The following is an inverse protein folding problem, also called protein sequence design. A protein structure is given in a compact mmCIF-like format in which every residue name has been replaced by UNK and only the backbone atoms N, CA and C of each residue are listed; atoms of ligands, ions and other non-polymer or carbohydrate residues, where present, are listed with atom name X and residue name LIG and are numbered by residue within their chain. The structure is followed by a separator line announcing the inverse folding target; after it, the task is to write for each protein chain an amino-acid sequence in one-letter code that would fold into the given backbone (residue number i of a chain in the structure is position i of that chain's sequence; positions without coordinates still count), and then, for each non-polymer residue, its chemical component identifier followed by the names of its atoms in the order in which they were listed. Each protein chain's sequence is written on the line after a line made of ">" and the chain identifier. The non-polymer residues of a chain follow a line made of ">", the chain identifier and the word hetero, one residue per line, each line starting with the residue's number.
data_IF_378806898267
#
_entry.id   IF_378806898267
#
_cell.length_a   1.000
_cell.length_b   1.000
_cell.length_c   1.000
_cell.angle_alpha   90.00
_cell.angle_beta   90.00
_cell.angle_gamma   90.00
#
_symmetry.space_group_name_H-M   'P 1'
#
loop_
_entity.id
_entity.type
_entity.pdbx_description
1 polymer ?
#
# COMPACT_ATOMS: atom_id res chain seq x y z
N UNK A 1 -9.62 -21.28 12.30
CA UNK A 1 -10.59 -20.55 12.08
C UNK A 1 -10.36 -20.54 10.48
N UNK A 2 -11.48 -20.34 9.83
CA UNK A 2 -11.43 -20.18 8.16
C UNK A 2 -11.92 -19.01 7.84
N UNK A 3 -10.57 -18.21 7.17
CA UNK A 3 -10.78 -16.44 6.81
C UNK A 3 -11.07 -16.93 4.98
N UNK A 4 -12.49 -16.24 4.05
CA UNK A 4 -12.09 -15.99 2.69
C UNK A 4 -11.89 -14.55 1.96
N UNK A 5 -10.65 -14.47 1.56
CA UNK A 5 -10.51 -12.96 0.66
C UNK A 5 -11.17 -12.93 -0.21
N UNK A 6 -12.45 -12.45 -0.47
CA UNK A 6 -12.88 -11.88 -1.38
C UNK A 6 -12.30 -10.93 -2.55
N UNK A 7 -11.72 -11.20 -3.12
CA UNK A 7 -10.76 -10.36 -4.29
C UNK A 7 -11.74 -9.87 -5.82
N UNK A 8 -12.48 -9.37 -6.18
CA UNK A 8 -13.16 -9.26 -7.35
C UNK A 8 -12.98 -7.96 -8.10
N UNK A 9 -12.87 -7.11 -6.75
CA UNK A 9 -12.75 -5.59 -7.80
C UNK A 9 -11.74 -5.28 -8.35
N UNK A 10 -10.43 -6.02 -8.04
CA UNK A 10 -9.33 -6.30 -9.34
C UNK A 10 -9.22 -7.67 -9.05
N UNK A 11 -8.34 -8.01 -10.48
CA UNK A 11 -8.06 -9.14 -10.78
C UNK A 11 -6.67 -9.52 -9.64
N UNK A 12 -6.66 -10.77 -9.12
CA UNK A 12 -5.45 -11.33 -8.13
C UNK A 12 -4.34 -11.87 -9.14
N UNK A 13 -3.65 -11.32 -8.74
CA UNK A 13 -2.27 -11.54 -9.18
C UNK A 13 -1.03 -12.30 -8.45
N UNK A 14 -0.28 -13.09 -8.36
CA UNK A 14 0.57 -13.87 -7.20
C UNK A 14 2.01 -12.98 -7.32
N UNK A 15 2.74 -13.13 -6.68
CA UNK A 15 4.28 -12.35 -6.53
C UNK A 15 4.08 -11.00 -6.53
N UNK A 16 2.55 -10.24 -6.85
CA UNK A 16 2.59 -8.59 -6.30
C UNK A 16 2.86 -8.21 -4.58
N UNK A 17 3.55 -7.40 -4.43
CA UNK A 17 3.93 -6.36 -2.90
C UNK A 17 2.03 -5.73 -2.62
N UNK A 18 1.10 -6.02 -3.15
CA UNK A 18 0.32 -5.80 -2.56
C UNK A 18 -1.10 -6.09 -1.48
N UNK A 19 -1.81 -5.41 -1.06
CA UNK A 19 -2.51 -5.57 0.41
C UNK A 19 -2.90 -6.87 0.10
N UNK A 20 -3.94 -6.93 -0.79
CA UNK A 20 -4.69 -8.40 -1.07
C UNK A 20 -3.70 -9.59 -1.71
N UNK A 21 -3.01 -9.69 -1.70
CA UNK A 21 -1.94 -10.82 -1.64
C UNK A 21 -0.93 -10.61 -0.12
N UNK A 22 -0.41 -9.61 0.38
CA UNK A 22 0.19 -9.99 2.04
C UNK A 22 -0.89 -9.62 2.77
N UNK A 23 -1.96 -9.55 2.81
CA UNK A 23 -2.65 -10.29 4.07
C UNK A 23 -2.88 -10.96 3.92
N UNK A 24 -3.77 -11.76 2.94
CA UNK A 24 -4.00 -13.26 2.76
C UNK A 24 -2.58 -14.30 3.61
N UNK A 25 -1.73 -14.07 2.84
CA UNK A 25 -0.48 -14.90 3.68
C UNK A 25 0.11 -14.67 5.25
N UNK A 26 -0.29 -13.17 5.45
CA UNK A 26 0.17 -13.35 6.96
C UNK A 26 -1.26 -13.97 7.72
N UNK A 27 -2.27 -13.91 6.78
CA UNK A 27 -3.04 -14.76 7.50
C UNK A 27 -2.97 -16.29 7.83
N UNK A 28 -2.72 -16.46 6.97
CA UNK A 28 -1.48 -18.01 6.76
C UNK A 28 -0.79 -18.56 7.77
N UNK A 29 0.01 -17.14 8.28
CA UNK A 29 1.07 -17.11 9.29
C UNK A 29 0.92 -16.91 10.67
N UNK A 30 -0.27 -16.38 10.48
CA UNK A 30 -1.27 -16.76 11.98
C UNK A 30 -2.10 -17.14 12.09
N UNK A 31 -1.96 -18.82 11.48
CA UNK A 31 -2.52 -20.02 11.22
C UNK A 31 -4.26 -20.04 11.47
N UNK A 32 -4.71 -19.34 10.42
CA UNK A 32 -5.89 -19.35 9.64
C UNK A 32 -5.86 -20.60 8.75
N UNK A 33 -6.85 -20.73 8.32
CA UNK A 33 -7.44 -21.49 7.11
C UNK A 33 -7.77 -20.22 6.27
N UNK A 34 -6.59 -20.07 5.38
CA UNK A 34 -7.07 -19.02 4.59
C UNK A 34 -7.31 -19.02 3.14
N UNK A 35 -8.37 -18.77 2.77
CA UNK A 35 -8.81 -18.51 1.00
C UNK A 35 -8.35 -17.41 0.65
N UNK A 36 -8.24 -17.62 -0.90
CA UNK A 36 -8.65 -16.63 -1.77
C UNK A 36 -9.12 -16.53 -2.97
N UNK A 37 -10.88 -15.87 -3.02
CA UNK A 37 -11.40 -16.23 -4.44
C UNK A 37 -11.52 -15.13 -5.20
N UNK A 38 -11.12 -14.85 -6.07
CA UNK A 38 -10.96 -14.37 -7.17
C UNK A 38 -11.65 -14.89 -8.43
N UNK A 39 -11.13 -13.93 -9.66
CA UNK A 39 -11.72 -14.63 -11.02
C UNK A 39 -10.22 -14.38 -12.29
N UNK A 40 -10.44 -15.54 -12.76
CA UNK A 40 -9.81 -14.74 -14.24
C UNK A 40 -9.90 -14.94 -15.53
N UNK A 41 -9.85 -13.91 -15.86
CA UNK A 41 -10.55 -13.26 -17.36
C UNK A 41 -10.21 -13.94 -18.55
N UNK A 42 -9.08 -15.07 -18.44
CA UNK A 42 -9.02 -16.15 -19.56
C UNK A 42 -9.90 -17.61 -19.08
N UNK A 43 -10.51 -17.39 -18.09
CA UNK A 43 -10.69 -18.93 -18.10
C UNK A 43 -12.59 -18.85 -17.78
N UNK A 44 -13.19 -19.86 -18.50
CA UNK A 44 -14.96 -20.33 -19.03
C UNK A 44 -14.89 -21.51 -17.48
N UNK A 45 -13.84 -21.94 -16.91
CA UNK A 45 -13.82 -22.80 -15.88
C UNK A 45 -13.29 -22.34 -14.42
N UNK A 46 -13.86 -22.55 -13.59
CA UNK A 46 -12.94 -22.31 -12.29
C UNK A 46 -11.21 -23.03 -12.15
N UNK A 47 -10.51 -22.86 -11.22
CA UNK A 47 -9.44 -23.56 -11.26
C UNK A 47 -9.47 -23.08 -9.42
N UNK A 48 -8.61 -23.94 -9.12
CA UNK A 48 -8.65 -23.91 -7.78
C UNK A 48 -7.34 -24.40 -7.42
N UNK A 49 -6.08 -23.61 -6.74
CA UNK A 49 -4.53 -24.10 -6.25
C UNK A 49 -3.99 -23.56 -4.80
N UNK A 50 -3.30 -24.08 -4.69
CA UNK A 50 -2.52 -23.76 -3.23
C UNK A 50 -1.42 -22.80 -4.27
N UNK A 51 -1.26 -21.83 -3.35
CA UNK A 51 -0.17 -21.17 -3.62
C UNK A 51 1.52 -21.21 -2.95
N UNK A 52 2.59 -20.47 -3.28
CA UNK A 52 3.51 -20.94 -2.31
C UNK A 52 3.59 -20.32 -1.01
N UNK A 53 2.47 -19.43 -0.38
CA UNK A 53 2.54 -19.04 0.44
C UNK A 53 1.31 -19.75 1.87
N UNK A 54 0.88 -20.74 0.98
CA UNK A 54 -0.13 -22.04 1.73
C UNK A 54 -1.52 -21.48 1.48
N UNK A 55 -1.98 -20.36 0.51
CA UNK A 55 -2.92 -19.83 0.54
C UNK A 55 -4.11 -21.01 -0.64
N UNK A 56 -5.29 -21.36 -0.11
CA UNK A 56 -5.98 -21.75 -0.85
C UNK A 56 -6.70 -20.90 -2.23
N UNK A 57 -6.09 -20.71 -3.82
CA UNK A 57 -6.94 -19.75 -4.33
C UNK A 57 -7.68 -20.57 -5.26
N UNK A 58 -8.70 -20.06 -5.60
CA UNK A 58 -10.11 -19.92 -5.89
C UNK A 58 -10.04 -19.05 -7.32
N UNK A 59 -10.13 -19.59 -8.41
CA UNK A 59 -10.57 -18.42 -9.85
C UNK A 59 -12.23 -18.88 -10.04
N UNK A 60 -12.57 -18.26 -9.54
CA UNK A 60 -13.90 -18.59 -10.40
C UNK A 60 -14.11 -18.14 -11.64
N UNK A 61 -15.56 -18.99 -12.37
CA UNK A 61 -15.59 -18.87 -13.88
C UNK A 61 -16.05 -17.59 -14.25
N UNK A 62 -15.83 -16.64 -15.49
CA UNK A 62 -16.42 -15.35 -15.66
C UNK A 62 -17.96 -15.26 -16.30
N UNK A 63 -18.57 -14.31 -16.15
CA UNK A 63 -19.92 -14.29 -16.64
C UNK A 63 -20.08 -13.99 -18.06
N UNK A 64 -20.24 -14.82 -19.43
CA UNK A 64 -19.87 -14.30 -20.58
C UNK A 64 -21.09 -13.77 -20.84
N UNK A 65 -21.59 -13.15 -20.73
CA UNK A 65 -22.54 -11.83 -21.31
C UNK A 65 -21.95 -11.06 -22.45
N UNK A 66 -22.60 -10.52 -23.70
CA UNK A 66 -22.23 -9.89 -24.70
C UNK A 66 -21.84 -8.74 -23.81
N UNK A 67 -22.48 -8.09 -22.58
CA UNK A 67 -22.07 -7.02 -21.74
C UNK A 67 -20.64 -7.14 -21.06
N UNK A 68 -20.40 -8.00 -21.16
CA UNK A 68 -18.72 -8.28 -20.37
C UNK A 68 -17.37 -7.88 -21.68
N UNK A 69 -18.05 -7.75 -23.13
CA UNK A 69 -17.13 -7.32 -23.76
C UNK A 69 -17.10 -5.89 -24.12
N UNK A 70 -17.84 -5.15 -23.65
CA UNK A 70 -17.94 -3.48 -23.54
C UNK A 70 -16.87 -3.06 -22.04
N UNK A 71 -15.89 -3.58 -21.54
CA UNK A 71 -15.44 -3.82 -20.28
C UNK A 71 -15.28 -2.36 -19.40
N UNK A 72 -15.24 -1.22 -20.60
CA UNK A 72 -15.31 0.22 -19.58
C UNK A 72 -16.30 0.69 -19.02
N UNK A 73 -17.56 0.39 -19.44
CA UNK A 73 -18.99 0.85 -18.64
C UNK A 73 -20.09 0.17 -18.25
N UNK A 74 -19.08 -0.99 -17.43
CA UNK A 74 -20.08 -1.86 -17.10
C UNK A 74 -19.28 -2.33 -15.81
N UNK A 75 -18.67 -1.46 -14.55
CA UNK A 75 -19.29 -2.21 -12.85
C UNK A 75 -20.46 -2.46 -12.89
N UNK A 76 -21.48 -2.31 -13.02
CA UNK A 76 -22.78 -3.13 -12.96
C UNK A 76 -23.13 -4.34 -13.03
N UNK A 77 -22.27 -5.16 -14.53
CA UNK A 77 -22.65 -6.54 -14.53
C UNK A 77 -21.72 -7.48 -13.51
N UNK A 78 -21.82 -8.16 -13.44
CA UNK A 78 -21.54 -9.63 -12.44
C UNK A 78 -20.60 -10.17 -13.41
N UNK A 79 -19.28 -10.03 -12.34
CA UNK A 79 -17.96 -10.31 -13.48
C UNK A 79 -17.85 -12.26 -13.07
N UNK A 80 -18.46 -12.65 -11.81
CA UNK A 80 -18.11 -14.06 -12.05
C UNK A 80 -19.49 -15.08 -11.67
N UNK A 81 -19.17 -16.24 -11.52
CA UNK A 81 -20.27 -17.26 -11.58
C UNK A 81 -20.25 -17.90 -10.29
N UNK A 82 -20.80 -18.54 -9.54
CA UNK A 82 -20.82 -19.13 -8.32
C UNK A 82 -20.19 -18.92 -6.99
N UNK A 83 -19.99 -17.51 -6.92
CA UNK A 83 -19.68 -17.00 -5.34
C UNK A 83 -20.56 -17.05 -4.27
N UNK A 84 -21.20 -17.18 -4.60
CA UNK A 84 -22.17 -17.65 -3.41
C UNK A 84 -22.30 -18.83 -3.26
N UNK A 85 -22.18 -19.93 -4.11
CA UNK A 85 -22.41 -21.15 -4.00
C UNK A 85 -20.89 -22.38 -3.57
N UNK A 86 -19.79 -21.08 -3.71
CA UNK A 86 -18.75 -21.18 -3.08
C UNK A 86 -18.64 -21.03 -1.71
N UNK A 87 -19.22 -20.39 -1.22
CA UNK A 87 -19.20 -19.68 0.09
C UNK A 87 -19.99 -20.56 0.95
N UNK A 88 -20.97 -20.92 -0.02
CA UNK A 88 -21.53 -22.41 0.88
C UNK A 88 -21.28 -23.48 1.19
N UNK A 89 -19.87 -23.68 0.00
CA UNK A 89 -19.06 -24.99 0.05
C UNK A 89 -18.42 -24.94 1.32
N UNK A 90 -17.26 -23.24 1.25
CA UNK A 90 -16.55 -23.36 2.37
C UNK A 90 -16.93 -23.08 3.64
N UNK A 91 -18.34 -22.59 3.92
CA UNK A 91 -18.56 -21.79 5.23
C UNK A 91 -17.63 -21.33 5.69
N UNK A 92 -17.06 -19.97 5.53
CA UNK A 92 -16.38 -19.19 5.98
C UNK A 92 -16.74 -18.77 7.76
N UNK A 93 -15.73 -18.59 8.47
CA UNK A 93 -15.95 -18.04 9.64
C UNK A 93 -15.61 -16.29 9.97
N UNK A 94 -14.82 -16.25 8.64
CA UNK A 94 -14.60 -14.42 8.31
C UNK A 94 -14.20 -14.75 6.87
N UNK A 95 -14.83 -13.45 6.67
CA UNK A 95 -14.98 -12.52 5.23
C UNK A 95 -14.71 -11.51 5.47
N UNK A 96 -13.44 -11.44 4.61
CA UNK A 96 -12.89 -9.64 4.30
C UNK A 96 -12.79 -9.87 2.96
N UNK A 97 -13.42 -8.76 2.12
CA UNK A 97 -13.66 -8.18 1.08
C UNK A 97 -12.50 -6.91 0.54
N UNK A 98 -11.85 -7.22 -0.64
CA UNK A 98 -10.96 -6.16 -1.36
C UNK A 98 -11.87 -5.36 -1.82
N UNK A 99 -11.85 -4.18 -2.23
CA UNK A 99 -12.60 -3.02 -2.26
C UNK A 99 -13.83 -3.30 -2.22
N UNK A 100 -14.65 -2.07 -2.89
CA UNK A 100 -16.40 -1.84 -2.75
C UNK A 100 -16.50 -2.12 -4.62
N UNK A 101 -15.85 -2.11 -5.13
CA UNK A 101 -15.92 -1.99 -6.94
C UNK A 101 -16.35 -2.63 -7.81
N UNK A 102 -17.29 -3.79 -7.34
CA UNK A 102 -18.00 -4.97 -7.73
C UNK A 102 -18.92 -4.93 -7.20
N UNK A 103 -20.23 -5.58 -8.42
CA UNK A 103 -22.30 -5.70 -8.31
C UNK A 103 -21.86 -7.45 -7.22
N UNK A 104 -21.08 -8.23 -8.22
CA UNK A 104 -20.88 -9.68 -7.35
C UNK A 104 -20.80 -9.48 -5.96
N UNK A 105 -20.55 -8.62 -5.13
CA UNK A 105 -20.36 -8.36 -3.64
C UNK A 105 -21.72 -8.42 -3.00
N UNK A 106 -22.46 -8.04 -3.46
CA UNK A 106 -24.27 -8.14 -3.18
C UNK A 106 -23.90 -9.85 -2.97
N UNK A 107 -23.71 -11.17 -3.50
CA UNK A 107 -23.47 -12.30 -3.17
C UNK A 107 -23.33 -11.93 -2.45
N UNK A 108 -22.10 -11.78 -1.73
CA UNK A 108 -21.79 -11.29 0.21
C UNK A 108 -22.65 -11.56 1.08
N UNK A 109 -23.39 -10.43 0.60
CA UNK A 109 -24.60 -9.87 1.34
C UNK A 109 -25.89 -10.63 1.38
N UNK A 110 -26.25 -11.57 0.35
CA UNK A 110 -27.02 -12.28 0.04
C UNK A 110 -26.83 -13.93 1.12
N UNK A 111 -25.75 -14.20 1.38
CA UNK A 111 -24.93 -14.93 2.00
C UNK A 111 -24.63 -15.04 3.47
N UNK A 112 -24.13 -13.32 3.96
CA UNK A 112 -24.53 -13.32 5.78
C UNK A 112 -25.74 -12.98 5.68
N UNK A 113 -27.39 -12.65 4.79
CA UNK A 113 -28.16 -12.64 5.75
C UNK A 113 -28.91 -13.67 5.88
N UNK A 114 -27.91 -15.37 5.75
CA UNK A 114 -28.17 -16.66 6.09
C UNK A 114 -27.71 -16.92 6.90
N UNK A 115 -26.42 -16.36 6.96
CA UNK A 115 -25.18 -16.64 8.09
C UNK A 115 -24.59 -15.56 9.02
N UNK A 116 -25.60 -15.42 9.73
CA UNK A 116 -25.58 -14.44 10.96
C UNK A 116 -24.00 -14.29 11.86
N UNK A 117 -23.30 -15.67 12.07
CA UNK A 117 -22.16 -15.24 12.74
C UNK A 117 -20.80 -15.25 12.02
N UNK A 118 -21.47 -14.92 10.63
CA UNK A 118 -19.78 -14.66 10.23
C UNK A 118 -18.90 -13.21 9.99
N UNK A 119 -18.45 -12.85 10.12
CA UNK A 119 -17.20 -11.86 10.82
C UNK A 119 -17.23 -11.04 9.00
N UNK A 120 -17.58 -9.82 9.01
CA UNK A 120 -17.43 -9.35 7.77
C UNK A 120 -16.50 -8.30 7.76
N UNK A 121 -15.56 -8.16 7.45
CA UNK A 121 -14.71 -6.92 7.35
C UNK A 121 -14.47 -6.40 5.75
N UNK A 122 -13.96 -5.29 5.55
CA UNK A 122 -13.96 -4.59 3.99
C UNK A 122 -12.89 -3.71 4.01
N UNK A 123 -11.88 -3.54 3.74
CA UNK A 123 -11.00 -2.59 3.07
C UNK A 123 -11.85 -1.88 1.60
N UNK A 124 -10.86 -0.32 1.69
CA UNK A 124 -10.88 0.24 0.17
C UNK A 124 -9.77 1.04 -0.14
N UNK A 125 -9.35 0.91 -1.36
CA UNK A 125 -8.68 1.69 -1.68
C UNK A 125 -8.78 2.53 -2.95
N UNK A 126 -9.45 3.05 -2.90
CA UNK A 126 -10.31 4.32 -3.86
C UNK A 126 -10.27 5.34 -2.66
N UNK A 127 -9.69 6.42 -3.78
CA UNK A 127 -9.95 8.21 -3.09
C UNK A 127 -10.82 9.28 -3.86
N UNK A 128 -9.76 10.17 -3.75
CA UNK A 128 -10.44 11.70 -4.66
C UNK A 128 -9.65 11.42 -5.46
N UNK A 129 -8.02 11.04 -5.50
CA UNK A 129 -7.09 11.22 -6.16
C UNK A 129 -7.08 10.11 -7.41
N UNK A 130 -6.96 8.66 -7.42
CA UNK A 130 -7.29 7.88 -8.03
C UNK A 130 -8.78 6.95 -8.35
N UNK A 131 -9.82 8.14 -8.22
CA UNK A 131 -11.37 7.10 -8.54
C UNK A 131 -11.84 8.00 -9.48
N UNK A 132 -12.14 9.43 -9.39
CA UNK A 132 -12.95 10.07 -10.22
C UNK A 132 -13.06 10.35 -11.13
N UNK A 133 -13.26 10.31 -12.20
CA UNK A 133 -12.69 11.13 -13.59
C UNK A 133 -13.07 12.55 -14.02
N UNK A 134 -14.27 12.54 -13.88
CA UNK A 134 -15.42 13.79 -13.78
C UNK A 134 -16.93 13.53 -12.30
N UNK A 135 -17.25 14.59 -12.09
CA UNK A 135 -18.50 14.92 -11.17
C UNK A 135 -19.98 13.79 -11.67
N UNK A 136 -19.89 13.26 -13.35
CA UNK A 136 -20.96 12.78 -13.15
C UNK A 136 -20.39 11.24 -12.90
N UNK A 137 -19.38 10.97 -13.19
CA UNK A 137 -18.83 9.18 -13.11
C UNK A 137 -18.37 9.49 -11.40
N UNK A 138 -18.41 9.99 -10.83
CA UNK A 138 -18.37 10.50 -9.43
C UNK A 138 -19.84 10.14 -8.51
N UNK A 139 -20.94 10.90 -9.51
CA UNK A 139 -22.43 10.69 -8.74
C UNK A 139 -23.00 9.50 -9.21
N UNK A 140 -23.00 9.06 -10.32
CA UNK A 140 -23.17 7.97 -10.79
C UNK A 140 -22.81 5.99 -10.26
N UNK A 141 -21.38 6.12 -10.14
CA UNK A 141 -20.73 5.23 -9.84
C UNK A 141 -20.36 5.31 -8.50
N UNK A 142 -19.96 5.84 -7.77
CA UNK A 142 -19.01 6.03 -6.43
C UNK A 142 -20.15 6.27 -5.64
N UNK A 143 -21.07 7.64 -5.88
CA UNK A 143 -22.09 7.81 -4.71
C UNK A 143 -23.25 6.29 -4.95
N UNK A 144 -24.07 6.40 -6.20
CA UNK A 144 -25.45 6.11 -6.41
C UNK A 144 -24.75 4.35 -6.38
N UNK A 145 -24.18 3.99 -7.35
CA UNK A 145 -23.98 2.27 -7.15
C UNK A 145 -22.94 1.82 -6.15
N UNK A 146 -21.91 2.25 -5.50
CA UNK A 146 -20.56 1.50 -4.83
C UNK A 146 -21.34 2.53 -3.23
N UNK A 147 -22.24 3.52 -3.45
CA UNK A 147 -22.71 4.23 -2.29
C UNK A 147 -23.95 3.22 -2.31
N UNK A 148 -24.57 2.56 -2.94
CA UNK A 148 -25.47 1.16 -2.28
C UNK A 148 -25.08 0.16 -2.23
N UNK A 149 -24.01 -0.58 -2.52
CA UNK A 149 -22.93 -1.60 -2.36
C UNK A 149 -23.00 -1.58 -0.40
N UNK A 150 -21.82 -0.49 -0.39
CA UNK A 150 -21.62 -0.12 1.03
C UNK A 150 -22.56 -0.31 1.97
N UNK A 151 -23.93 0.71 1.35
CA UNK A 151 -24.85 0.37 2.24
C UNK A 151 -25.79 -1.26 2.69
N UNK A 152 -25.59 -1.68 1.37
CA UNK A 152 -26.25 -3.33 1.64
C UNK A 152 -24.80 -3.93 2.82
N UNK A 153 -23.75 -3.76 2.41
CA UNK A 153 -22.55 -4.62 3.45
C UNK A 153 -22.63 -4.07 4.61
N UNK A 154 -23.33 -2.90 4.80
CA UNK A 154 -23.05 -2.06 6.29
C UNK A 154 -24.50 -2.57 7.29
N UNK A 155 -25.03 -3.52 6.40
CA UNK A 155 -25.88 -4.12 7.41
C UNK A 155 -25.03 -5.46 8.05
N UNK A 156 -24.52 -6.09 7.95
CA UNK A 156 -23.65 -7.06 8.01
C UNK A 156 -21.95 -7.29 8.38
N UNK A 157 -21.61 -5.68 7.94
CA UNK A 157 -19.95 -5.70 8.29
C UNK A 157 -19.45 -5.32 9.61
N UNK A 158 -19.13 -5.48 10.18
CA UNK A 158 -18.16 -5.25 11.85
C UNK A 158 -17.24 -3.88 11.61
N UNK A 159 -16.61 -3.70 10.39
CA UNK A 159 -15.68 -2.50 9.92
C UNK A 159 -15.40 -2.81 8.63
N UNK A 160 -15.12 -1.17 8.13
CA UNK A 160 -15.11 -0.78 6.91
C UNK A 160 -13.18 -0.25 7.18
N UNK A 161 -12.62 -0.68 6.52
CA UNK A 161 -11.25 -0.34 6.61
C UNK A 161 -10.55 0.79 5.14
N UNK A 162 -10.30 1.96 5.75
CA UNK A 162 -9.24 2.66 4.55
C UNK A 162 -8.59 2.92 4.76
N UNK A 163 -7.42 2.71 3.74
CA UNK A 163 -5.71 2.56 4.01
C UNK A 163 -5.34 3.36 4.49
N UNK A 164 -5.58 4.88 3.78
CA UNK A 164 -5.32 6.02 4.35
C UNK A 164 -6.69 6.95 5.28
N UNK A 165 -6.02 8.15 5.42
CA UNK A 165 -7.12 8.82 6.12
C UNK A 165 -7.83 9.41 4.76
N UNK A 166 -7.48 9.71 3.56
CA UNK A 166 -8.52 9.86 2.79
C UNK A 166 -9.29 9.11 2.19
N UNK A 167 -9.03 7.81 2.16
CA UNK A 167 -10.33 6.48 1.65
C UNK A 167 -10.87 6.31 3.11
N UNK A 168 -10.46 6.59 4.75
CA UNK A 168 -11.33 6.96 6.03
C UNK A 168 -12.05 7.84 5.08
N UNK A 169 -12.03 9.18 4.93
CA UNK A 169 -13.13 10.46 4.35
C UNK A 169 -13.87 9.95 3.64
N UNK A 170 -13.21 9.08 2.14
CA UNK A 170 -14.03 8.62 1.18
C UNK A 170 -15.20 7.71 1.45
N UNK A 171 -14.90 6.89 2.24
CA UNK A 171 -16.20 5.90 3.03
C UNK A 171 -16.94 6.52 3.03
N UNK A 172 -17.03 7.67 4.20
CA UNK A 172 -17.59 8.34 4.98
C UNK A 172 -18.65 9.12 3.82
N UNK A 173 -17.94 9.81 2.88
CA UNK A 173 -18.74 11.30 2.16
C UNK A 173 -19.11 10.89 1.02
N UNK A 174 -18.26 9.87 0.56
CA UNK A 174 -18.59 9.40 -1.13
C UNK A 174 -19.39 8.16 -0.65
N UNK A 175 -19.58 7.61 0.23
CA UNK A 175 -19.90 6.19 -0.35
C UNK A 175 -20.91 5.89 1.05
N UNK A 176 -21.30 6.96 1.76
CA UNK A 176 -22.13 7.17 3.19
C UNK A 176 -21.94 6.03 4.02
N UNK A 177 -20.63 5.60 4.59
CA UNK A 177 -20.58 4.74 5.42
C UNK A 177 -21.14 5.21 6.92
N UNK A 178 -21.33 4.92 7.70
CA UNK A 178 -21.21 5.42 9.11
C UNK A 178 -20.05 5.55 9.95
N UNK A 179 -19.48 6.58 10.79
CA UNK A 179 -18.14 6.86 11.17
C UNK A 179 -18.15 5.93 11.95
N UNK A 180 -18.92 5.21 12.71
CA UNK A 180 -19.09 4.74 13.95
C UNK A 180 -18.30 2.73 13.27
N UNK A 181 -18.41 2.86 11.78
CA UNK A 181 -18.01 1.36 11.17
C UNK A 181 -16.59 2.06 10.14
N UNK A 182 -16.08 3.20 10.46
CA UNK A 182 -15.01 3.16 9.55
C UNK A 182 -13.89 3.33 10.93
N UNK A 183 -12.88 2.74 10.14
CA UNK A 183 -11.76 2.63 10.76
C UNK A 183 -10.01 2.92 10.00
N UNK A 184 -8.96 3.10 10.57
CA UNK A 184 -7.63 3.43 9.49
C UNK A 184 -6.67 2.23 9.93
N UNK A 185 -6.66 1.36 8.38
CA UNK A 185 -5.99 -0.02 8.27
C UNK A 185 -5.00 0.10 7.42
N UNK A 186 -3.98 0.59 8.03
CA UNK A 186 -2.56 1.13 6.66
C UNK A 186 -2.39 0.12 5.99
N UNK A 187 -1.16 0.44 5.18
CA UNK A 187 -0.21 -0.26 4.58
C UNK A 187 0.75 -0.17 5.30
N UNK A 188 1.48 -1.62 4.67
CA UNK A 188 3.11 -1.29 5.56
C UNK A 188 4.34 -2.14 4.40
N UNK A 189 4.80 -2.43 5.23
CA UNK A 189 6.17 -3.48 4.84
C UNK A 189 5.83 -4.74 5.38
N UNK A 190 6.57 -5.76 4.44
CA UNK A 190 6.34 -7.32 4.72
C UNK A 190 7.47 -7.80 5.63
N UNK A 191 7.55 -8.01 6.94
CA UNK A 191 8.62 -8.26 7.90
C UNK A 191 9.04 -9.50 7.29
N UNK A 192 9.02 -10.46 6.02
CA UNK A 192 9.38 -11.49 5.94
C UNK A 192 10.56 -11.39 4.95
N UNK A 193 10.77 -9.76 4.60
CA UNK A 193 12.34 -9.65 3.98
C UNK A 193 12.95 -7.99 4.58
N UNK A 194 12.66 -7.76 5.70
CA UNK A 194 12.76 -6.92 6.63
C UNK A 194 13.86 -7.85 7.65
N UNK A 195 15.38 -8.05 7.16
CA UNK A 195 16.00 -8.21 8.09
C UNK A 195 16.87 -7.82 9.05
N UNK A 196 16.08 -7.33 9.74
CA UNK A 196 16.25 -6.12 10.97
C UNK A 196 17.11 -6.97 11.89
N UNK A 197 17.59 -8.12 12.18
CA UNK A 197 18.16 -8.59 12.78
C UNK A 197 19.74 -8.79 12.63
N UNK A 198 20.17 -8.64 11.36
CA UNK A 198 21.27 -8.75 10.86
C UNK A 198 21.28 -7.23 10.03
N UNK A 199 20.94 -5.86 10.24
CA UNK A 199 20.54 -5.00 9.92
C UNK A 199 22.28 -3.78 9.67
N UNK A 200 22.77 -4.24 10.34
CA UNK A 200 24.73 -3.77 10.16
C UNK A 200 25.10 -4.26 9.61
N UNK A 201 24.85 -5.91 9.03
CA UNK A 201 25.38 -6.42 7.90
C UNK A 201 25.12 -5.99 6.46
N UNK A 202 23.92 -6.26 6.39
CA UNK A 202 22.77 -5.42 5.33
C UNK A 202 23.39 -4.25 4.61
N UNK A 203 23.36 -3.08 5.97
CA UNK A 203 23.97 -1.97 5.87
C UNK A 203 25.11 -1.71 5.35
N UNK A 204 26.13 -2.23 5.72
CA UNK A 204 27.24 -2.70 5.32
C UNK A 204 27.49 -2.75 3.84
N UNK A 205 26.94 -4.30 3.68
CA UNK A 205 26.85 -4.79 2.42
C UNK A 205 26.47 -4.02 1.31
N UNK A 206 24.89 -2.94 1.47
CA UNK A 206 24.47 -2.52 0.47
C UNK A 206 25.28 -1.45 0.38
N UNK A 207 26.31 -0.56 1.68
CA UNK A 207 27.04 0.55 1.21
C UNK A 207 28.08 -0.22 0.19
N UNK A 208 28.83 -1.01 0.50
CA UNK A 208 29.98 -1.46 -0.07
C UNK A 208 29.88 -2.01 -1.32
N UNK A 209 28.44 -2.02 -2.06
CA UNK A 209 27.87 -2.71 -3.50
C UNK A 209 27.53 -1.31 -4.10
N UNK A 210 26.93 -0.36 -3.69
CA UNK A 210 27.32 1.10 -4.35
C UNK A 210 28.07 2.50 -3.84
N UNK A 211 29.15 1.46 -3.43
CA UNK A 211 30.06 2.50 -3.27
C UNK A 211 30.09 3.96 -2.65
N UNK A 212 29.40 3.85 -1.04
CA UNK A 212 28.46 4.46 0.00
C UNK A 212 29.69 4.36 0.74
N UNK A 213 30.59 5.27 1.57
CA UNK A 213 30.80 5.22 3.39
C UNK A 213 30.05 5.28 3.93
N UNK A 214 31.19 4.49 4.83
CA UNK A 214 29.75 3.51 6.00
C UNK A 214 29.49 4.31 7.56
N UNK A 215 30.10 5.51 7.05
CA UNK A 215 29.66 7.03 7.95
C UNK A 215 29.28 7.93 6.99
N UNK A 216 28.66 8.02 5.97
CA UNK A 216 27.91 8.77 5.14
C UNK A 216 26.64 9.00 5.61
N UNK A 217 25.59 9.91 5.24
CA UNK A 217 24.54 9.92 5.84
C UNK A 217 23.87 10.12 4.32
N UNK A 218 22.82 8.87 4.39
CA UNK A 218 22.40 7.89 3.29
C UNK A 218 20.53 8.42 3.17
N UNK A 219 20.53 9.43 2.50
CA UNK A 219 18.97 9.72 1.79
C UNK A 219 18.55 8.77 0.82
N UNK A 220 17.59 8.27 0.71
CA UNK A 220 17.02 6.88 -0.37
C UNK A 220 15.52 7.65 -0.59
N UNK A 221 15.18 7.57 -1.70
CA UNK A 221 14.02 7.47 -3.22
C UNK A 221 13.74 6.58 -3.84
N UNK A 222 12.49 6.70 -4.50
CA UNK A 222 12.28 5.57 -5.83
C UNK A 222 11.00 5.23 -5.75
N UNK A 223 11.06 4.72 -6.52
CA UNK A 223 9.70 4.13 -6.98
C UNK A 223 9.25 4.35 -8.81
N UNK A 224 8.37 4.49 -9.04
CA UNK A 224 7.84 5.57 -10.52
C UNK A 224 8.47 6.73 -10.92
N UNK A 225 9.64 7.18 -11.00
CA UNK A 225 9.94 8.41 -11.52
C UNK A 225 9.25 9.19 -12.72
N UNK A 226 8.56 10.09 -12.75
CA UNK A 226 7.89 10.85 -13.07
C UNK A 226 7.97 12.57 -12.76
N UNK A 227 7.30 13.23 -13.27
CA UNK A 227 6.84 14.10 -12.59
C UNK A 227 6.68 14.87 -11.53
N UNK A 228 5.54 14.04 -11.24
CA UNK A 228 4.58 14.12 -9.80
C UNK A 228 5.29 13.50 -9.06
N UNK A 229 6.52 12.34 -8.80
CA UNK A 229 7.53 12.02 -7.69
C UNK A 229 8.51 12.80 -7.17
N UNK A 230 8.39 13.94 -7.89
CA UNK A 230 9.63 15.13 -7.74
C UNK A 230 10.95 15.02 -7.05
N UNK A 231 11.43 13.24 -7.58
CA UNK A 231 12.88 13.38 -7.27
C UNK A 231 13.75 14.34 -7.82
N UNK A 232 13.22 14.70 -9.37
CA UNK A 232 14.21 15.81 -9.50
C UNK A 232 14.49 16.87 -8.79
N UNK A 233 13.43 17.36 -8.08
CA UNK A 233 13.87 18.78 -7.04
C UNK A 233 14.44 18.13 -5.77
N UNK A 234 14.46 16.58 -5.40
CA UNK A 234 15.33 16.04 -4.15
C UNK A 234 16.79 15.73 -5.04
N UNK A 235 17.18 15.62 -6.38
CA UNK A 235 18.01 15.40 -6.95
C UNK A 235 19.11 16.76 -6.61
N UNK A 236 18.23 18.21 -6.69
CA UNK A 236 19.22 19.54 -7.17
C UNK A 236 18.54 19.66 -5.67
N UNK A 237 18.08 19.63 -4.76
CA UNK A 237 18.33 20.07 -3.68
C UNK A 237 19.71 19.31 -2.99
N UNK A 238 19.75 17.95 -3.14
CA UNK A 238 21.18 17.34 -2.80
C UNK A 238 22.39 17.85 -2.83
N UNK A 239 22.68 18.46 -4.57
CA UNK A 239 23.60 18.55 -4.97
C UNK A 239 24.03 20.60 -4.50
N UNK A 240 23.23 20.93 -4.33
CA UNK A 240 23.28 22.20 -3.32
C UNK A 240 23.53 21.91 -1.85
N UNK A 241 23.83 20.81 -1.09
CA UNK A 241 24.36 20.67 0.82
C UNK A 241 25.65 20.76 0.36
N UNK A 242 26.33 21.74 1.00
CA UNK A 242 27.65 22.02 1.14
C UNK A 242 28.28 20.77 1.62
N UNK A 243 27.62 20.25 2.69
CA UNK A 243 28.33 19.16 3.30
C UNK A 243 28.55 17.61 2.58
N UNK A 244 29.81 17.32 2.07
CA UNK A 244 29.98 16.25 1.13
C UNK A 244 30.12 15.02 1.64
N UNK A 245 29.30 14.42 2.96
CA UNK A 245 29.66 13.38 3.42
C UNK A 245 27.86 12.95 3.38
N UNK A 246 26.90 13.49 2.72
CA UNK A 246 25.75 13.33 2.00
C UNK A 246 25.49 12.69 0.74
N UNK A 247 24.85 10.74 0.99
CA UNK A 247 24.86 10.56 -0.55
C UNK A 247 22.98 9.87 -0.46
N UNK A 248 22.68 10.47 -2.15
CA UNK A 248 21.32 9.93 -2.49
C UNK A 248 21.52 8.47 -2.90
N UNK A 249 20.40 7.74 -2.44
CA UNK A 249 20.34 6.37 -3.49
C UNK A 249 18.82 6.17 -4.34
N UNK A 250 18.63 6.60 -5.71
CA UNK A 250 17.62 6.63 -6.40
C UNK A 250 16.98 4.68 -7.25
N UNK A 251 16.11 4.44 -7.00
CA UNK A 251 15.83 3.11 -7.35
C UNK A 251 14.27 3.30 -8.49
N UNK A 252 14.42 2.57 -9.13
CA UNK A 252 12.95 2.45 -9.90
C UNK A 252 13.35 2.78 -11.37
N UNK A 253 11.98 2.77 -12.21
CA UNK A 253 12.00 3.52 -13.45
C UNK A 253 11.71 5.12 -13.74
N UNK A 254 12.75 5.68 -14.48
CA UNK A 254 12.50 7.06 -14.78
C UNK A 254 11.66 6.97 -16.34
N UNK A 255 11.05 7.54 -16.18
CA UNK A 255 10.37 8.41 -17.40
C UNK A 255 10.98 9.40 -18.27
N UNK A 256 10.68 8.99 -19.97
CA UNK A 256 11.68 9.53 -20.59
C UNK A 256 12.68 10.64 -20.40
N UNK A 257 11.26 11.86 -19.67
CA UNK A 257 11.91 13.15 -19.57
C UNK A 257 12.77 13.19 -18.57
N UNK A 258 12.48 12.77 -17.37
CA UNK A 258 13.12 12.52 -16.13
C UNK A 258 14.45 11.60 -16.56
N UNK A 259 14.81 11.22 -17.36
CA UNK A 259 15.59 10.09 -17.55
C UNK A 259 16.84 11.57 -18.08
N UNK A 260 16.19 12.30 -19.13
CA UNK A 260 17.00 13.14 -19.73
C UNK A 260 17.40 14.59 -18.89
N UNK A 261 17.17 14.38 -17.69
CA UNK A 261 16.79 15.62 -16.65
C UNK A 261 18.25 15.28 -15.90
N UNK A 262 17.77 13.62 -15.07
CA UNK A 262 18.27 12.96 -13.99
C UNK A 262 19.17 12.55 -13.99
N UNK A 263 20.07 11.91 -15.24
CA UNK A 263 20.87 11.09 -16.24
C UNK A 263 21.90 12.10 -15.64
N UNK A 264 22.40 13.41 -16.22
CA UNK A 264 23.56 14.23 -15.58
C UNK A 264 24.35 14.58 -14.60
N UNK A 265 22.72 14.22 -13.81
CA UNK A 265 23.41 14.49 -12.17
C UNK A 265 23.81 13.70 -11.32
N UNK A 266 23.65 12.06 -11.79
CA UNK A 266 23.68 10.93 -11.59
C UNK A 266 25.22 10.59 -11.20
N UNK A 267 26.13 11.25 -10.58
CA UNK A 267 27.40 11.16 -10.50
C UNK A 267 27.99 11.08 -8.85
N UNK A 268 29.25 10.97 -8.44
CA UNK A 268 29.62 11.13 -7.57
C UNK A 268 28.92 10.38 -6.25
N UNK A 269 28.43 11.21 -5.33
CA UNK A 269 27.29 11.20 -4.31
C UNK A 269 25.99 10.64 -4.77
N UNK A 270 25.20 10.89 -5.72
CA UNK A 270 23.90 10.80 -6.34
C UNK A 270 24.62 9.07 -7.33
N UNK A 271 23.55 8.33 -6.47
CA UNK A 271 23.90 6.67 -7.13
C UNK A 271 22.36 6.30 -7.40
N UNK A 272 21.93 5.86 -8.47
CA UNK A 272 20.74 5.25 -9.04
C UNK A 272 21.24 3.65 -8.90
N UNK A 273 20.28 2.95 -8.84
CA UNK A 273 20.08 1.52 -8.57
C UNK A 273 19.10 0.75 -9.86
N UNK A 274 18.32 1.51 -10.92
CA UNK A 274 17.80 1.31 -11.68
C UNK A 274 16.21 0.67 -10.86
N UNK A 275 15.96 0.09 -11.91
CA UNK A 275 14.21 -1.10 -11.92
C UNK A 275 14.88 -2.16 -10.61
N UNK A 276 13.46 -2.60 -9.23
CA UNK A 276 14.19 -3.62 -8.24
C UNK A 276 12.34 -3.64 -7.98
N UNK A 277 12.40 -5.45 -7.90
CA UNK A 277 11.50 -5.51 -6.89
C UNK A 277 10.93 -5.24 -6.05
N UNK A 278 9.77 -5.42 -5.59
CA UNK A 278 9.23 -5.39 -4.62
C UNK A 278 10.07 -5.64 -3.15
N UNK A 279 10.14 -7.08 -3.33
CA UNK A 279 11.24 -7.74 -2.02
C UNK A 279 12.62 -7.15 -2.06
N UNK A 280 13.48 -6.42 -3.02
CA UNK A 280 14.87 -5.92 -3.02
C UNK A 280 14.92 -4.29 -2.51
N UNK A 281 13.83 -4.06 -2.16
CA UNK A 281 13.40 -2.46 -1.43
C UNK A 281 13.61 -2.37 -0.23
N UNK A 282 13.69 -3.62 0.64
CA UNK A 282 13.97 -2.89 1.88
C UNK A 282 15.59 -3.72 2.50
N UNK A 283 16.20 -4.16 2.06
CA UNK A 283 17.82 -4.13 2.37
C UNK A 283 18.35 -2.89 2.15
N UNK A 284 17.53 -2.03 1.01
CA UNK A 284 18.40 -0.67 0.63
C UNK A 284 17.34 0.45 1.62
N UNK A 285 16.53 0.49 2.15
CA UNK A 285 15.73 0.78 3.17
C UNK A 285 16.46 0.66 4.29
N UNK A 286 17.16 -0.92 5.14
CA UNK A 286 18.12 -0.92 6.46
C UNK A 286 18.89 -0.15 6.13
N UNK A 287 20.14 -0.19 4.72
CA UNK A 287 21.09 0.45 4.50
C UNK A 287 21.12 2.22 4.90
N UNK A 288 20.19 2.55 4.73
CA UNK A 288 19.54 4.51 4.61
C UNK A 288 19.19 4.76 5.77
N UNK A 289 20.04 6.04 6.00
CA UNK A 289 19.50 6.99 7.17
C UNK A 289 18.40 7.82 7.03
N UNK A 290 17.80 8.38 6.21
CA UNK A 290 16.13 8.78 5.64
C UNK A 290 15.77 8.44 4.38
N UNK A 291 14.56 7.99 4.91
CA UNK A 291 13.80 8.54 3.24
C UNK A 291 13.06 9.34 2.91
N UNK A 292 13.08 9.97 1.74
CA UNK A 292 12.58 11.31 1.49
C UNK A 292 11.68 11.07 0.13
N UNK A 293 10.61 11.21 0.12
CA UNK A 293 9.13 11.34 -0.88
C UNK A 293 8.53 12.62 -1.22
N UNK A 294 8.73 12.88 -2.17
CA UNK A 294 8.34 14.47 -2.13
C UNK A 294 7.46 14.55 -3.11
N UNK A 295 6.99 13.29 -3.65
CA UNK A 295 5.88 13.62 -4.58
C UNK A 295 4.53 12.58 -4.25
N UNK A 296 3.80 12.41 -5.05
CA UNK A 296 2.67 11.38 -4.55
C UNK A 296 3.23 10.19 -4.17
N UNK A 297 2.44 10.12 -3.71
CA UNK A 297 1.93 8.94 -2.27
C UNK A 297 2.33 7.73 -3.04
N UNK A 298 2.94 6.46 -2.37
CA UNK A 298 2.87 5.20 -2.94
C UNK A 298 3.07 4.77 -1.62
N UNK A 299 2.97 3.13 -1.69
CA UNK A 299 3.34 1.91 -0.68
C UNK A 299 4.77 2.02 -0.15
N UNK A 300 5.74 2.41 -0.75
CA UNK A 300 6.75 2.91 -0.21
C UNK A 300 7.33 3.45 0.82
N UNK A 301 6.56 4.18 1.27
CA UNK A 301 6.33 5.52 2.25
C UNK A 301 6.13 4.45 3.56
N UNK A 302 5.58 3.52 3.91
CA UNK A 302 5.08 3.12 4.61
C UNK A 302 5.83 1.64 4.78
N UNK A 303 6.07 1.07 3.59
CA UNK A 303 7.28 0.09 3.91
C UNK A 303 8.58 0.77 4.16
N UNK A 304 9.37 1.80 4.02
CA UNK A 304 10.48 2.71 4.87
C UNK A 304 10.07 2.86 5.96
N UNK A 305 9.02 3.04 6.68
CA UNK A 305 8.58 3.16 7.95
C UNK A 305 8.79 1.54 8.93
N UNK A 306 8.45 0.52 8.11
CA UNK A 306 8.39 -1.15 8.69
C UNK A 306 9.86 -1.00 8.39
N UNK A 307 10.96 -0.31 7.87
CA UNK A 307 12.52 -1.14 8.18
C UNK A 307 12.86 0.21 9.47
N UNK A 308 12.21 0.89 9.97
CA UNK A 308 11.69 1.70 10.86
C UNK A 308 12.92 2.93 10.53
N UNK A 309 13.12 3.60 9.14
CA UNK A 309 13.34 4.70 8.76
C UNK A 309 12.82 5.75 9.02
N UNK A 310 13.42 6.62 9.83
CA UNK A 310 12.54 8.04 9.17
C UNK A 310 12.45 8.92 8.45
N UNK A 311 11.26 9.55 7.84
CA UNK A 311 11.05 10.36 6.82
C UNK A 311 10.66 11.48 6.41
N UNK A 312 11.01 12.03 5.29
CA UNK A 312 10.37 13.69 4.72
C UNK A 312 9.15 12.90 3.52
N UNK A 313 8.48 13.76 3.99
CA UNK A 313 6.94 13.07 2.73
C UNK A 313 6.42 14.49 2.74
N UNK A 314 5.53 14.52 1.20
CA UNK A 314 4.94 15.56 0.92
C UNK A 314 3.55 15.65 1.68
N UNK A 315 3.48 16.71 2.48
CA UNK A 315 1.84 16.58 3.32
C UNK A 315 0.55 17.22 1.96
N UNK A 316 -0.30 16.04 2.03
CA UNK A 316 -1.55 16.14 0.85
C UNK A 316 -2.62 16.81 2.00
N UNK A 317 -2.58 17.83 2.81
CA UNK A 317 -3.35 18.54 3.41
C UNK A 317 -4.32 17.20 4.69
N UNK A 318 -3.44 16.49 5.01
CA UNK A 318 -3.54 15.53 6.22
C UNK A 318 -4.29 14.56 5.42
N UNK A 319 -4.36 13.95 4.32
CA UNK A 319 -4.36 12.77 2.98
C UNK A 319 -3.59 11.61 3.51
N UNK A 320 -2.53 11.88 3.99
CA UNK A 320 -1.58 10.92 4.27
C UNK A 320 -0.94 10.65 5.65
N UNK A 321 -0.87 11.84 6.25
CA UNK A 321 -0.13 12.53 7.54
C UNK A 321 -0.36 11.09 8.60
N UNK A 322 -0.76 9.97 8.39
CA UNK A 322 -0.93 8.45 8.82
C UNK A 322 0.63 7.75 9.16
N UNK A 323 0.95 8.23 8.22
CA UNK A 323 3.14 8.09 7.93
C UNK A 323 3.78 8.79 9.69
N UNK A 324 3.41 9.79 9.80
CA UNK A 324 3.78 10.16 10.96
C UNK A 324 3.17 9.76 12.51
N UNK A 325 3.97 8.56 12.85
CA UNK A 325 3.41 7.71 14.28
C UNK A 325 3.69 9.19 15.37
N UNK A 326 3.98 10.14 15.50
CA UNK A 326 4.47 11.20 16.49
C UNK A 326 5.59 11.48 16.62
N UNK A 327 6.41 11.92 15.39
CA UNK A 327 7.61 12.86 15.44
C UNK A 327 8.47 12.15 14.28
N UNK A 328 8.49 10.79 13.95
CA UNK A 328 9.22 10.22 12.78
C UNK A 328 9.24 10.42 11.96
N UNK A 329 8.38 11.47 11.14
CA UNK A 329 8.01 12.22 9.92
C UNK A 329 8.41 13.65 9.84
N UNK A 330 8.53 14.43 8.89
CA UNK A 330 8.88 15.66 8.60
C UNK A 330 7.59 16.01 7.39
N UNK A 331 6.69 16.60 7.25
CA UNK A 331 5.85 16.55 6.57
C UNK A 331 5.73 17.56 5.76
N UNK A 332 5.84 18.34 4.64
CA UNK A 332 6.46 19.22 3.72
C UNK A 332 5.18 19.82 2.47
N UNK A 333 4.31 20.83 3.08
CA UNK A 333 3.35 21.59 2.00
C UNK A 333 3.76 21.74 0.62
N UNK A 334 4.65 22.58 0.70
CA UNK A 334 5.47 22.89 -0.51
C UNK A 334 6.76 22.32 -0.93
N UNK A 335 6.62 21.73 -1.72
CA UNK A 335 7.69 21.36 -1.96
C UNK A 335 8.55 22.00 -3.21
N UNK A 336 9.38 22.22 -3.21
CA UNK A 336 10.92 22.87 -3.54
C UNK A 336 12.04 22.18 -3.10
N UNK A 337 13.24 22.75 -4.10
CA UNK A 337 14.10 22.40 -3.65
C UNK A 337 15.12 22.92 -2.77
N UNK A 338 14.47 24.11 -2.37
CA UNK A 338 15.02 24.75 -0.97
C UNK A 338 14.82 23.65 0.12
N UNK A 339 13.18 23.82 0.08
CA UNK A 339 12.59 22.96 1.01
C UNK A 339 13.22 21.54 1.43
N UNK A 340 13.18 21.40 0.43
CA UNK A 340 14.29 19.66 0.39
C UNK A 340 15.64 20.28 1.25
N UNK A 341 16.29 20.82 0.85
CA UNK A 341 17.47 21.06 1.21
C UNK A 341 17.49 21.36 2.72
N UNK A 342 16.79 22.53 3.05
CA UNK A 342 16.79 23.05 4.35
C UNK A 342 16.29 22.08 5.50
N UNK A 343 15.39 21.33 5.24
CA UNK A 343 15.07 19.91 6.00
C UNK A 343 16.16 18.63 6.08
N UNK A 344 16.81 18.37 5.16
CA UNK A 344 17.59 17.02 5.20
C UNK A 344 18.87 17.99 5.90
N UNK A 345 19.19 19.08 5.48
CA UNK A 345 20.61 19.63 6.08
C UNK A 345 19.72 19.86 7.77
N UNK A 346 19.06 20.61 7.84
CA UNK A 346 18.37 20.32 9.29
C UNK A 346 18.81 19.03 10.18
N UNK A 347 18.69 18.03 9.70
CA UNK A 347 18.38 16.83 10.31
C UNK A 347 19.74 16.17 10.24
N UNK A 348 20.88 16.61 9.29
CA UNK A 348 22.05 16.66 9.68
C UNK A 348 23.14 17.39 10.38
N UNK A 349 22.55 18.59 10.85
CA UNK A 349 23.04 19.15 11.52
C UNK A 349 22.73 19.26 13.19
N UNK A 350 21.56 18.86 13.21
CA UNK A 350 20.98 18.57 14.47
C UNK A 350 20.79 17.37 14.91
N UNK A 351 21.73 16.66 14.92
CA UNK A 351 21.98 15.32 15.71
C UNK A 351 20.91 14.67 16.61
N UNK A 352 20.36 15.70 17.75
CA UNK A 352 19.74 15.20 18.72
C UNK A 352 18.07 15.25 18.07
N UNK A 353 17.53 15.99 17.29
CA UNK A 353 16.86 16.11 16.54
C UNK A 353 16.33 14.96 15.73
N UNK A 354 17.45 14.42 14.97
CA UNK A 354 17.40 13.02 14.32
C UNK A 354 17.60 11.68 14.90
N UNK A 355 17.97 11.68 16.00
CA UNK A 355 18.44 10.35 16.77
C UNK A 355 16.94 9.93 17.32
N UNK A 356 15.95 11.48 17.81
CA UNK A 356 14.84 11.09 18.64
C UNK A 356 13.59 10.89 17.37
N UNK A 357 13.77 11.72 16.63
CA UNK A 357 13.19 10.81 15.12
C UNK A 357 12.91 9.59 14.74
N UNK A 358 14.77 8.82 14.63
CA UNK A 358 14.98 7.71 14.54
C UNK A 358 14.41 6.97 15.62
N UNK A 359 14.73 7.19 16.70
CA UNK A 359 13.60 6.57 17.63
C UNK A 359 12.30 6.26 17.79
N UNK A 360 11.81 7.51 16.88
CA UNK A 360 10.37 6.70 17.16
C UNK A 360 9.95 5.91 15.79
N UNK A 361 10.55 6.72 14.71
CA UNK A 361 10.77 5.32 13.65
C UNK A 361 10.89 3.79 13.94
N UNK A 362 11.99 3.44 14.79
CA UNK A 362 12.94 2.31 14.97
C UNK A 362 11.59 1.47 16.18
N UNK A 363 11.07 2.27 17.19
CA UNK A 363 10.37 1.81 18.40
C UNK A 363 8.76 1.89 18.02
N UNK A 364 7.83 2.67 17.59
CA UNK A 364 6.72 3.01 17.26
C UNK A 364 6.53 2.67 15.79
N UNK A 365 6.91 3.31 14.71
CA UNK A 365 6.25 3.49 13.15
C UNK A 365 6.39 1.87 13.00
N UNK A 366 7.96 1.68 13.43
CA UNK A 366 8.26 0.13 12.76
C UNK A 366 7.02 -0.79 12.98
N UNK A 367 6.37 -0.80 14.44
CA UNK A 367 5.74 -1.90 15.12
C UNK A 367 4.05 -1.52 13.97
N UNK A 368 3.81 -0.42 13.81
CA UNK A 368 2.60 -0.33 13.60
C UNK A 368 2.75 -0.35 11.52
N UNK A 369 3.62 -0.14 11.28
CA UNK A 369 3.28 -0.83 9.77
C UNK A 369 4.11 -1.99 9.59
N UNK A 370 4.35 -2.66 10.18
CA UNK A 370 4.59 -4.18 10.06
C UNK A 370 3.56 -5.08 9.44
N UNK A 371 3.39 -5.90 8.31
CA UNK A 371 2.13 -6.30 7.90
C UNK A 371 1.54 -6.99 8.80
N UNK A 372 2.09 -8.28 9.97
CA UNK A 372 1.55 -8.91 10.74
C UNK A 372 1.12 -8.33 11.82
N UNK A 373 1.05 -7.29 12.40
CA UNK A 373 0.23 -6.28 13.32
C UNK A 373 -1.06 -5.80 12.37
N UNK A 374 -0.75 -5.31 10.92
CA UNK A 374 -1.71 -4.61 10.35
C UNK A 374 -2.67 -5.96 10.21
N UNK A 375 -2.21 -7.31 9.35
CA UNK A 375 -3.03 -8.47 9.38
C UNK A 375 -3.93 -8.68 10.85
N UNK A 376 -3.44 -8.78 11.83
CA UNK A 376 -4.18 -8.94 13.31
C UNK A 376 -5.20 -7.87 13.45
N UNK A 377 -4.87 -6.61 13.16
CA UNK A 377 -5.82 -5.61 13.53
C UNK A 377 -7.37 -5.72 12.32
N UNK A 378 -7.34 -6.25 11.03
CA UNK A 378 -7.60 -6.07 10.43
C UNK A 378 -8.49 -7.10 9.66
N UNK A 379 -8.81 -7.75 11.40
CA UNK A 379 -10.11 -9.01 11.38
C UNK A 379 -9.89 -9.04 13.01
N UNK A 380 -9.64 -7.57 13.82
CA UNK A 380 -9.69 -8.01 15.20
C UNK A 380 -9.37 -8.65 16.55
N UNK A 381 -8.17 -9.33 15.73
CA UNK A 381 -7.25 -10.56 16.97
C UNK A 381 -6.13 -9.48 16.84
N UNK A 382 -5.99 -9.84 19.09
CA UNK A 382 -4.76 -9.56 19.69
C UNK A 382 -3.69 -10.12 19.53
#
# INVERSE_FOLDING_TARGET
>A
MKIIHVIIAAVYKEGFGYQENILPAKHVELGLDTHVVSFNKEYTLGTEYTNADGIKVSLLPINESKFTKMRYLVSFVKKTRGLFDYMEKEKPDIIFIHGLQAIDILEVCKWCKKHKNVKLYVDQHADYYNSPINKLTTLLYYKIVYGYIAKQLSKYAIKFWGVTPWRVDYLQKVYGVKQKKIDLLVMGGDEKYIDWGNRNFVRETIRKKYDIPQNAFLVISGGKIDETKNIHLLIDAVEKIKNKNIYLLIFGNMTTDMEEYCKPKINGNIKYVGWISSKQVYPLFLASDLSVFPGTHSVLWEQSLACGLPGIFKDWNGGFNHVDCGGNAILIKNITEDTLNENIQLLMDNKAMYDKMKDIAEYKAREHFLYINIAKKAIDIK
#
